data_IF_403552508904
#
_entry.id   IF_403552508904
#
_cell.length_a   1.000
_cell.length_b   1.000
_cell.length_c   1.000
_cell.angle_alpha   90.00
_cell.angle_beta   90.00
_cell.angle_gamma   90.00
#
_symmetry.space_group_name_H-M   'P 1'
#
loop_
_entity.id
_entity.type
_entity.pdbx_description
1 polymer ?
#
# COMPACT_ATOMS: atom_id res chain seq x y z
N UNK A 1 -9.45 -7.52 -20.51
CA UNK A 1 -8.13 -7.19 -20.22
C UNK A 1 -8.17 -8.33 -18.73
N UNK A 2 -7.61 -8.88 -18.35
CA UNK A 2 -7.18 -10.00 -17.12
C UNK A 2 -7.85 -9.70 -15.84
N UNK A 3 -8.42 -8.18 -15.67
CA UNK A 3 -8.26 -7.62 -14.84
C UNK A 3 -10.19 -7.65 -14.77
N UNK A 4 -10.92 -7.88 -15.65
CA UNK A 4 -12.25 -7.88 -15.29
C UNK A 4 -12.65 -9.23 -15.02
N UNK A 5 -12.18 -10.53 -15.17
CA UNK A 5 -12.17 -11.69 -14.83
C UNK A 5 -11.79 -11.80 -13.31
N UNK A 6 -10.94 -10.71 -12.54
CA UNK A 6 -10.96 -11.12 -11.14
C UNK A 6 -11.15 -10.79 -10.18
N UNK A 7 -11.66 -9.05 -10.52
CA UNK A 7 -12.87 -8.45 -9.51
C UNK A 7 -13.49 -8.55 -8.96
N UNK A 8 -14.12 -8.40 -7.80
CA UNK A 8 -15.49 -8.63 -7.09
C UNK A 8 -16.06 -6.88 -7.07
N UNK A 9 -17.40 -6.91 -6.66
CA UNK A 9 -17.71 -5.62 -6.78
C UNK A 9 -18.60 -5.47 -5.92
N UNK A 10 -18.48 -4.41 -4.56
CA UNK A 10 -19.15 -4.03 -3.64
C UNK A 10 -19.60 -2.60 -3.74
N UNK A 11 -20.67 -2.28 -4.31
CA UNK A 11 -21.42 -1.40 -4.36
C UNK A 11 -20.73 -0.33 -5.36
N UNK A 12 -19.86 0.72 -5.54
CA UNK A 12 -19.27 1.37 -6.33
C UNK A 12 -17.70 1.00 -5.96
N UNK A 13 -17.00 0.25 -5.13
CA UNK A 13 -15.94 -0.27 -5.29
C UNK A 13 -15.83 -1.79 -5.84
N UNK A 14 -14.99 -2.03 -6.81
CA UNK A 14 -14.49 -3.19 -7.42
C UNK A 14 -12.84 -3.51 -6.42
N UNK A 15 -12.83 -4.59 -6.05
CA UNK A 15 -11.52 -5.11 -5.44
C UNK A 15 -11.29 -6.42 -5.79
N UNK A 16 -9.91 -6.85 -5.63
CA UNK A 16 -9.49 -8.17 -5.49
C UNK A 16 -9.71 -8.96 -4.46
N UNK A 17 -9.70 -10.10 -4.78
CA UNK A 17 -9.92 -11.50 -3.18
C UNK A 17 -8.35 -11.36 -2.96
N UNK A 18 -8.36 -11.34 -1.59
CA UNK A 18 -7.06 -11.60 -0.72
C UNK A 18 -6.60 -13.02 -1.95
N UNK A 19 -4.95 -13.14 -1.25
CA UNK A 19 -4.72 -14.30 -1.89
C UNK A 19 -4.71 -16.02 -0.74
N UNK A 20 -5.27 -16.69 -1.11
CA UNK A 20 -5.38 -17.95 -0.20
C UNK A 20 -4.14 -17.96 0.87
N UNK A 21 -2.97 -18.08 0.31
CA UNK A 21 -1.45 -19.03 0.76
C UNK A 21 -0.65 -17.25 1.06
N UNK A 22 -0.08 -16.84 2.02
CA UNK A 22 1.06 -15.99 2.43
C UNK A 22 2.18 -15.88 1.76
N UNK A 23 2.64 -17.48 1.52
CA UNK A 23 3.54 -17.45 0.94
C UNK A 23 3.40 -17.43 -0.66
N UNK A 24 2.38 -16.98 -1.09
CA UNK A 24 2.49 -16.34 -2.45
C UNK A 24 2.43 -15.25 -2.71
N UNK A 25 2.11 -14.07 -1.69
CA UNK A 25 2.50 -13.09 -1.46
C UNK A 25 4.03 -12.65 -1.20
N UNK A 26 4.62 -13.42 -0.25
CA UNK A 26 5.89 -13.22 -0.25
C UNK A 26 6.65 -13.39 -1.47
N UNK A 27 6.44 -14.29 -2.43
CA UNK A 27 7.00 -14.82 -3.59
C UNK A 27 6.94 -13.67 -4.84
N UNK A 28 6.33 -12.95 -4.89
CA UNK A 28 6.12 -11.96 -5.56
C UNK A 28 6.94 -10.98 -5.68
N UNK A 29 7.64 -10.79 -6.27
CA UNK A 29 8.51 -9.61 -6.54
C UNK A 29 8.34 -8.18 -6.96
N UNK A 30 9.14 -7.66 -6.22
CA UNK A 30 8.85 -5.73 -6.29
C UNK A 30 8.36 -5.36 -8.02
N UNK A 31 8.80 -6.21 -9.13
CA UNK A 31 8.90 -5.58 -9.97
C UNK A 31 7.23 -5.85 -10.64
N UNK A 32 6.77 -7.17 -10.52
CA UNK A 32 5.70 -7.72 -10.45
C UNK A 32 4.41 -6.63 -9.98
N UNK A 33 5.02 -6.92 -8.72
CA UNK A 33 3.75 -5.32 -8.09
C UNK A 33 3.80 -4.12 -8.67
N UNK A 34 4.45 -3.26 -9.08
CA UNK A 34 4.83 -2.70 -10.05
C UNK A 34 4.34 -2.13 -10.87
N UNK A 35 4.41 -3.09 -12.38
CA UNK A 35 3.71 -3.60 -13.11
C UNK A 35 2.47 -3.45 -13.09
N UNK A 36 2.15 -4.17 -12.13
CA UNK A 36 0.91 -4.67 -12.11
C UNK A 36 0.32 -3.31 -11.54
N UNK A 37 0.48 -2.30 -11.06
CA UNK A 37 -0.27 -0.82 -10.27
C UNK A 37 0.16 -0.39 -11.92
N UNK A 38 0.95 -0.06 -12.16
CA UNK A 38 1.30 0.96 -13.47
C UNK A 38 0.06 0.49 -14.28
N UNK A 39 0.02 -1.33 -15.27
CA UNK A 39 -0.89 -1.57 -15.78
C UNK A 39 -2.48 -0.67 -15.20
N UNK A 40 -2.85 -0.92 -14.53
CA UNK A 40 -3.96 -0.62 -13.63
C UNK A 40 -4.19 1.11 -13.79
N UNK A 41 -3.19 1.69 -13.56
CA UNK A 41 -3.26 3.28 -13.23
C UNK A 41 -3.24 3.79 -14.87
N UNK A 42 -2.52 2.98 -16.06
CA UNK A 42 -2.58 3.78 -17.12
C UNK A 42 -3.67 3.03 -18.05
N UNK A 43 -4.16 2.09 -17.73
CA UNK A 43 -5.38 1.33 -18.95
C UNK A 43 -6.17 0.66 -18.31
N UNK A 44 -6.75 1.22 -17.07
CA UNK A 44 -8.29 0.82 -16.37
C UNK A 44 -9.06 1.88 -16.13
N UNK A 45 -10.35 1.58 -15.81
CA UNK A 45 -11.26 2.73 -16.06
C UNK A 45 -11.25 2.65 -14.74
N UNK A 46 -10.33 2.82 -13.55
CA UNK A 46 -10.37 3.67 -11.81
C UNK A 46 -9.70 4.43 -12.16
N UNK A 47 -10.75 5.53 -11.30
CA UNK A 47 -9.68 7.37 -10.96
C UNK A 47 -8.66 6.99 -9.88
N UNK A 48 -9.40 6.09 -9.30
CA UNK A 48 -8.48 5.83 -7.72
C UNK A 48 -8.27 4.45 -7.19
N UNK A 49 -6.85 4.04 -7.01
CA UNK A 49 -6.43 2.94 -6.42
C UNK A 49 -6.45 3.09 -5.27
N UNK A 50 -6.83 2.12 -4.31
CA UNK A 50 -6.14 1.85 -3.14
C UNK A 50 -5.64 0.62 -2.55
N UNK A 51 -4.56 0.76 -2.23
CA UNK A 51 -3.35 0.11 -1.68
C UNK A 51 -3.64 -0.07 -0.39
N UNK A 52 -4.13 -1.85 0.12
CA UNK A 52 -4.18 -1.64 1.72
C UNK A 52 -2.88 -2.89 1.25
N UNK A 53 -1.85 -2.32 2.41
CA UNK A 53 -0.40 -2.81 2.27
C UNK A 53 0.08 -3.34 3.76
N UNK A 54 1.25 -4.44 3.56
CA UNK A 54 1.48 -4.44 4.93
C UNK A 54 3.03 -4.18 4.74
N UNK A 55 3.61 -4.34 5.93
CA UNK A 55 5.25 -4.90 5.91
C UNK A 55 5.90 -6.18 5.36
N UNK A 56 5.09 -7.32 5.01
CA UNK A 56 4.76 -8.65 4.45
C UNK A 56 4.81 -8.62 3.20
N UNK A 57 4.98 -7.27 2.32
CA UNK A 57 5.25 -7.16 0.98
C UNK A 57 6.80 -7.02 0.71
N UNK A 58 7.50 -7.54 -0.37
CA UNK A 58 8.86 -7.23 -0.42
C UNK A 58 8.99 -5.66 -1.27
N UNK A 59 9.80 -4.98 -0.90
CA UNK A 59 9.73 -4.10 -1.97
C UNK A 59 8.59 -2.95 -1.57
N UNK A 60 7.80 -3.02 -0.21
CA UNK A 60 6.76 -2.38 0.07
C UNK A 60 7.15 -0.70 -0.01
N UNK A 61 8.07 0.25 0.43
CA UNK A 61 8.97 1.00 0.27
C UNK A 61 8.35 1.65 -1.29
N UNK A 62 9.06 0.84 -2.28
CA UNK A 62 9.17 1.13 -3.68
C UNK A 62 7.72 1.42 -3.93
N UNK A 63 6.52 0.45 -3.65
CA UNK A 63 5.40 0.29 -4.11
C UNK A 63 4.38 1.51 -3.17
N UNK A 64 5.25 2.24 -2.17
CA UNK A 64 4.87 3.28 -1.35
C UNK A 64 4.74 4.60 -2.04
N UNK A 65 6.45 4.62 -2.57
CA UNK A 65 6.88 5.59 -3.52
C UNK A 65 5.81 5.75 -5.12
N UNK A 66 5.04 4.94 -4.99
CA UNK A 66 4.30 4.66 -6.59
C UNK A 66 2.61 5.78 -6.19
N UNK A 67 2.68 6.00 -4.77
CA UNK A 67 1.25 5.89 -4.10
C UNK A 67 1.74 7.85 -4.33
N UNK A 68 -0.10 8.19 -4.69
CA UNK A 68 0.16 10.12 -4.13
C UNK A 68 -0.14 10.40 -3.30
N UNK A 69 -0.63 9.68 -2.24
CA UNK A 69 -0.92 9.68 -1.37
C UNK A 69 -1.12 8.47 -0.27
N UNK A 70 -0.42 9.08 1.22
CA UNK A 70 0.04 7.55 1.93
C UNK A 70 -1.05 7.91 3.14
N UNK A 71 -1.89 7.35 3.26
CA UNK A 71 -2.71 7.33 4.65
C UNK A 71 -2.14 6.66 6.05
N UNK A 72 -1.71 7.02 6.65
CA UNK A 72 -1.27 6.16 7.98
C UNK A 72 -2.17 6.62 9.52
N UNK A 73 -2.54 5.21 10.14
CA UNK A 73 -3.63 5.33 11.41
C UNK A 73 -2.81 5.83 12.38
N UNK A 74 -3.22 7.09 13.03
CA UNK A 74 -2.44 7.44 14.06
C UNK A 74 -3.07 6.97 15.70
N UNK A 75 -2.99 6.61 16.45
CA UNK A 75 -3.38 5.90 17.74
C UNK A 75 -2.46 6.53 18.97
N UNK A 76 -3.16 7.25 19.82
CA UNK A 76 -2.02 7.77 21.15
C UNK A 76 -1.26 6.76 22.34
N UNK A 77 -1.93 5.52 21.71
CA UNK A 77 -1.19 4.68 22.92
C UNK A 77 0.14 4.71 22.71
N UNK A 78 1.24 4.55 23.52
CA UNK A 78 2.91 5.02 23.63
C UNK A 78 3.27 4.07 22.59
N UNK A 79 3.22 2.40 22.59
CA UNK A 79 3.34 1.53 21.81
C UNK A 79 2.82 1.70 20.36
N UNK A 80 1.59 2.56 19.98
CA UNK A 80 1.95 2.98 18.29
C UNK A 80 2.30 4.01 18.23
N UNK A 81 3.00 5.06 19.16
CA UNK A 81 3.48 6.36 18.77
C UNK A 81 5.32 5.73 18.28
N UNK A 82 5.37 4.97 19.32
CA UNK A 82 6.63 4.44 19.27
C UNK A 82 7.02 3.49 17.85
N UNK A 83 5.90 3.22 17.22
CA UNK A 83 6.23 1.99 15.80
C UNK A 83 6.06 3.44 14.69
N UNK A 84 5.26 4.19 15.09
CA UNK A 84 5.10 5.28 14.00
C UNK A 84 6.71 6.18 13.81
N UNK A 85 7.08 6.34 15.17
CA UNK A 85 8.62 6.92 15.02
C UNK A 85 9.53 5.95 14.40
N UNK A 86 9.41 4.88 14.82
CA UNK A 86 10.58 3.76 13.86
C UNK A 86 10.28 3.44 12.69
N UNK A 87 8.84 3.97 11.91
CA UNK A 87 8.67 3.72 10.66
C UNK A 87 9.36 4.44 9.77
N UNK A 88 9.20 5.64 10.27
CA UNK A 88 10.10 7.31 9.96
C UNK A 88 11.25 7.91 10.07
N UNK A 89 11.92 7.07 10.92
CA UNK A 89 13.26 6.64 11.05
C UNK A 89 13.72 5.92 9.98
N UNK A 90 13.23 4.79 9.66
CA UNK A 90 13.51 3.70 8.54
C UNK A 90 13.63 4.38 7.50
N UNK A 91 12.25 5.45 7.35
CA UNK A 91 11.98 5.69 5.79
C UNK A 91 13.42 6.56 5.64
N UNK A 92 13.46 7.31 6.64
CA UNK A 92 15.15 8.49 6.74
C UNK A 92 16.02 7.67 6.48
N UNK A 93 16.32 7.02 7.10
CA UNK A 93 17.85 6.00 7.25
C UNK A 93 18.09 5.42 5.48
N UNK A 94 16.73 4.53 4.74
CA UNK A 94 17.07 4.09 3.76
C UNK A 94 16.65 5.31 2.39
N UNK A 95 16.75 6.52 3.13
CA UNK A 95 16.67 7.60 1.58
C UNK A 95 15.34 7.55 0.98
N UNK A 96 14.00 7.60 1.25
CA UNK A 96 12.97 7.54 1.36
C UNK A 96 12.16 8.81 1.99
N UNK A 97 13.08 9.62 2.40
CA UNK A 97 12.08 10.91 2.62
C UNK A 97 11.10 11.58 2.16
N UNK A 98 10.92 11.05 0.94
CA UNK A 98 10.00 11.66 -0.59
C UNK A 98 8.41 10.63 -0.10
N UNK A 99 8.38 9.20 0.47
CA UNK A 99 7.46 8.53 0.49
C UNK A 99 6.97 9.15 2.28
N UNK A 100 8.02 9.49 2.98
CA UNK A 100 7.23 10.57 4.54
C UNK A 100 6.51 11.92 3.79
N UNK A 101 6.98 12.87 2.70
CA UNK A 101 6.37 13.66 2.34
C UNK A 101 4.65 13.05 1.97
N UNK A 102 4.67 12.36 1.17
CA UNK A 102 3.42 12.15 0.86
C UNK A 102 2.72 11.41 2.09
N UNK A 103 2.75 11.47 3.53
CA UNK A 103 2.19 10.40 4.46
C UNK A 103 1.14 11.69 4.93
N UNK A 104 0.05 11.26 5.01
CA UNK A 104 -1.32 11.95 5.71
C UNK A 104 -1.56 11.02 7.14
N UNK A 105 -1.10 12.04 8.30
CA UNK A 105 -1.56 10.75 9.48
C UNK A 105 -3.14 11.19 9.54
N UNK A 106 -3.67 10.18 10.12
CA UNK A 106 -5.34 10.03 10.54
C UNK A 106 -5.45 10.05 11.88
N UNK A 107 -5.55 10.54 12.78
CA UNK A 107 -5.98 9.92 13.64
C UNK A 107 -7.15 9.14 14.08
N UNK A 108 -6.88 7.98 14.35
CA UNK A 108 -7.89 7.22 14.88
C UNK A 108 -8.65 6.81 16.17
N UNK A 109 -9.74 7.07 16.85
CA UNK A 109 -10.50 6.88 17.70
C UNK A 109 -10.26 5.76 18.09
N UNK A 110 -9.33 5.16 19.33
CA UNK A 110 -9.09 3.84 19.55
C UNK A 110 -10.53 3.58 20.86
#
# INVERSE_FOLDING_TARGET
AALAGMVKHMGPLDYLLPMRMSEDLKAVEIEEWTGFVEQIAEQSIYEVLILDIDEGIRGVYELLRMCTEIHVAVIKEEVAQAKLFQFEEELHLMGYDDVKQKMVKKELEG
#
